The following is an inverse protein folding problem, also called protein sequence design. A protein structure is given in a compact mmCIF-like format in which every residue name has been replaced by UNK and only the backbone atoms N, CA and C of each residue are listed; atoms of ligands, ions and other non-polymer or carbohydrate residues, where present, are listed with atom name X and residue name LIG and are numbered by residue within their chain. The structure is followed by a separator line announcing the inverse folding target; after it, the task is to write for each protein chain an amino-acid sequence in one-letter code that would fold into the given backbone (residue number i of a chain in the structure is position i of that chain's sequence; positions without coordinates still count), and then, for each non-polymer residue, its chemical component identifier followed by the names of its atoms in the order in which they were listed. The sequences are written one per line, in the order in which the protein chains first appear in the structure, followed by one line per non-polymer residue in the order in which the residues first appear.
data_IF_266671884634
#
_entry.id   IF_266671884634
#
_cell.length_a   1.000
_cell.length_b   1.000
_cell.length_c   1.000
_cell.angle_alpha   90.00
_cell.angle_beta   90.00
_cell.angle_gamma   90.00
#
_symmetry.space_group_name_H-M   'P 1'
#
loop_
_entity.id
_entity.type
_entity.pdbx_description
1 polymer ?
#
# COMPACT_ATOMS: atom_id res chain seq x y z
N UNK A 1 1.78 -1.57 -7.35
CA UNK A 1 1.98 -2.77 -6.92
C UNK A 1 3.14 -3.02 -7.48
N UNK A 2 4.38 -2.65 -6.83
CA UNK A 2 5.71 -3.36 -7.78
C UNK A 2 6.05 -4.54 -6.11
N UNK A 3 7.48 -4.82 -6.81
CA UNK A 3 8.21 -5.85 -6.04
C UNK A 3 8.44 -5.29 -4.49
N UNK A 4 8.45 -4.24 -4.55
CA UNK A 4 8.54 -3.71 -2.74
C UNK A 4 7.44 -3.57 -1.63
N UNK A 5 5.87 -3.97 -2.67
CA UNK A 5 4.75 -3.96 -1.74
C UNK A 5 4.46 -6.16 -1.45
N UNK A 6 4.12 -5.82 -0.38
CA UNK A 6 3.32 -6.72 0.02
C UNK A 6 2.08 -7.35 0.41
N UNK A 7 1.76 -8.01 -0.43
CA UNK A 7 -0.28 -8.79 0.21
C UNK A 7 -0.95 -8.12 0.72
N UNK A 8 -0.23 -7.98 2.22
CA UNK A 8 -0.76 -7.69 3.50
C UNK A 8 -0.72 -5.93 3.29
N UNK A 9 0.17 -5.11 2.70
CA UNK A 9 0.02 -3.58 2.61
C UNK A 9 -0.95 -3.40 1.15
N UNK A 10 -1.34 -4.58 0.27
CA UNK A 10 -2.24 -4.17 -0.68
C UNK A 10 -3.97 -4.69 -0.56
N UNK A 11 -4.00 -5.18 0.84
CA UNK A 11 -5.51 -5.82 1.31
C UNK A 11 -5.78 -6.72 0.53
N UNK A 12 -4.65 -7.80 -0.03
CA UNK A 12 -4.74 -9.27 -0.32
C UNK A 12 -4.50 -10.37 0.60
N UNK A 13 -4.80 -10.17 1.72
CA UNK A 13 -4.75 -11.28 2.89
C UNK A 13 -5.49 -11.95 3.33
N UNK A 14 -6.26 -12.06 2.16
CA UNK A 14 -7.69 -12.81 1.65
C UNK A 14 -7.25 -14.18 1.05
N UNK A 15 -6.00 -13.68 0.37
CA UNK A 15 -5.32 -15.03 -0.46
C UNK A 15 -3.90 -15.21 -0.16
N UNK A 16 -4.10 -15.08 0.96
CA UNK A 16 -2.46 -15.28 1.98
C UNK A 16 -2.66 -16.60 2.90
N UNK A 17 -2.10 -17.90 2.63
CA UNK A 17 -2.50 -19.16 4.05
C UNK A 17 -1.40 -18.77 4.63
N UNK A 18 -2.11 -18.88 5.78
CA UNK A 18 -0.70 -18.79 7.21
C UNK A 18 -0.58 -20.39 7.52
N UNK A 19 -1.37 -21.46 6.93
CA UNK A 19 -1.54 -23.16 7.27
C UNK A 19 -0.16 -23.54 7.18
N UNK A 20 0.04 -23.63 8.32
CA UNK A 20 1.28 -24.46 8.78
C UNK A 20 1.62 -25.84 7.79
N UNK A 21 0.95 -26.47 7.41
CA UNK A 21 1.10 -27.52 6.02
C UNK A 21 1.65 -27.08 4.82
N UNK A 22 1.41 -25.84 3.95
CA UNK A 22 1.67 -24.99 3.21
C UNK A 22 3.14 -24.20 3.05
N UNK A 23 3.82 -24.74 2.09
CA UNK A 23 4.88 -23.98 1.90
C UNK A 23 5.27 -23.48 0.47
N UNK A 24 5.50 -21.69 0.66
CA UNK A 24 5.36 -20.96 -0.44
C UNK A 24 6.67 -19.89 -0.19
N UNK A 25 7.09 -19.08 -0.90
CA UNK A 25 8.34 -18.17 -0.85
C UNK A 25 7.41 -17.17 -0.20
N UNK A 26 8.58 -16.69 0.63
CA UNK A 26 8.10 -14.94 1.53
C UNK A 26 6.94 -15.33 3.20
N UNK A 27 6.79 -17.04 3.18
CA UNK A 27 5.70 -17.14 4.13
C UNK A 27 6.21 -16.94 5.97
N UNK A 28 7.16 -17.23 6.24
CA UNK A 28 7.82 -16.54 7.15
C UNK A 28 8.03 -15.01 7.58
N UNK A 29 8.66 -14.10 6.28
CA UNK A 29 8.28 -12.63 6.15
C UNK A 29 6.87 -12.78 6.39
N UNK A 30 5.98 -12.77 5.87
CA UNK A 30 4.21 -12.41 5.89
C UNK A 30 3.91 -12.89 7.34
N UNK A 31 4.28 -14.01 8.28
CA UNK A 31 4.16 -14.31 9.61
C UNK A 31 4.50 -13.37 10.15
N UNK A 32 5.27 -12.61 10.07
CA UNK A 32 6.37 -11.95 10.97
C UNK A 32 5.64 -10.76 11.25
N UNK A 33 5.18 -9.82 9.52
CA UNK A 33 4.54 -8.96 9.03
C UNK A 33 3.15 -8.51 9.68
N UNK A 34 2.28 -9.91 9.64
CA UNK A 34 0.86 -9.73 10.15
C UNK A 34 0.78 -9.88 11.43
N UNK A 35 2.01 -10.20 12.53
CA UNK A 35 1.78 -9.77 14.24
C UNK A 35 2.83 -8.41 14.46
N UNK A 36 3.52 -7.89 13.81
CA UNK A 36 3.82 -6.71 13.88
C UNK A 36 3.40 -5.19 13.34
N UNK A 37 2.02 -6.18 12.28
CA UNK A 37 1.44 -5.04 11.63
C UNK A 37 1.74 -4.05 10.76
N UNK A 38 1.38 -4.22 9.69
CA UNK A 38 1.71 -2.73 8.66
C UNK A 38 2.20 -1.35 8.37
N UNK A 39 2.82 -0.85 7.60
CA UNK A 39 3.66 0.37 7.52
C UNK A 39 2.90 1.45 7.08
N UNK A 40 2.36 0.82 5.87
CA UNK A 40 1.70 1.58 4.75
C UNK A 40 0.72 0.82 4.35
N UNK A 41 -0.38 0.97 3.53
CA UNK A 41 -1.52 0.49 2.91
C UNK A 41 -1.37 0.86 1.94
N UNK A 42 -2.31 0.41 0.56
CA UNK A 42 -2.57 0.55 -0.32
C UNK A 42 -4.49 1.14 -0.20
N UNK A 43 -4.43 2.75 -0.49
CA UNK A 43 -6.06 3.15 -0.08
C UNK A 43 -6.68 3.81 -1.27
N UNK A 44 -8.20 3.58 -1.76
CA UNK A 44 -8.90 4.95 -2.59
C UNK A 44 -9.19 6.47 -2.13
N UNK A 45 -8.92 6.55 -2.73
CA UNK A 45 -8.90 8.04 -2.79
C UNK A 45 -9.95 8.91 -3.48
N UNK A 46 -10.73 9.59 -3.16
CA UNK A 46 -12.21 10.32 -3.89
C UNK A 46 -11.31 11.73 -3.81
N UNK A 47 -11.11 12.39 -5.48
CA UNK A 47 -10.47 13.53 -5.75
C UNK A 47 -11.48 14.30 -6.17
N UNK A 48 -11.84 15.68 -5.97
CA UNK A 48 -12.95 16.79 -6.62
C UNK A 48 -12.36 17.28 -7.66
N UNK A 49 -11.98 16.69 -8.99
CA UNK A 49 -11.66 17.10 -10.37
C UNK A 49 -12.22 16.50 -11.15
N UNK A 50 -12.49 17.22 -12.60
CA UNK A 50 -13.62 17.14 -13.34
C UNK A 50 -12.32 16.38 -14.74
N UNK A 51 -10.89 16.69 -14.59
CA UNK A 51 -10.16 15.82 -15.28
C UNK A 51 -8.68 16.01 -14.78
N UNK A 52 -8.33 14.57 -14.53
CA UNK A 52 -6.71 14.31 -14.27
C UNK A 52 -6.28 13.49 -15.44
N UNK A 53 -4.45 13.66 -15.55
CA UNK A 53 -3.71 12.43 -16.56
C UNK A 53 -2.70 12.47 -15.33
N UNK A 54 -2.45 11.55 -15.25
CA UNK A 54 -1.28 10.53 -14.82
C UNK A 54 -0.79 9.84 -15.24
N UNK A 55 0.99 10.20 -15.56
CA UNK A 55 1.58 9.51 -16.16
C UNK A 55 2.91 9.30 -15.29
N UNK A 56 2.89 9.33 -14.31
CA UNK A 56 4.12 9.32 -13.08
C UNK A 56 3.30 8.98 -11.83
N UNK A 57 3.71 8.62 -10.66
CA UNK A 57 3.62 8.54 -9.33
C UNK A 57 3.80 9.51 -8.77
N UNK A 58 2.38 10.52 -8.11
CA UNK A 58 2.44 11.42 -7.60
C UNK A 58 2.65 11.34 -6.20
N UNK A 59 3.60 12.42 -5.48
CA UNK A 59 3.30 12.01 -3.84
C UNK A 59 1.99 12.87 -3.72
N UNK A 60 1.61 12.36 -2.08
CA UNK A 60 0.71 12.72 -1.90
C UNK A 60 1.36 13.84 0.02
N UNK A 61 0.93 15.08 -0.26
CA UNK A 61 1.25 16.06 0.82
C UNK A 61 0.07 16.13 2.31
N UNK A 62 0.73 16.15 3.48
CA UNK A 62 -0.35 16.75 4.42
C UNK A 62 0.59 17.56 4.88
N UNK A 63 -0.67 18.41 4.94
CA UNK A 63 0.07 20.32 5.50
C UNK A 63 0.04 20.29 7.09
N UNK A 64 0.90 20.50 7.69
CA UNK A 64 0.53 20.96 9.07
C UNK A 64 1.37 22.41 9.58
N UNK A 65 0.98 23.09 9.99
CA UNK A 65 1.91 23.96 10.45
C UNK A 65 3.39 25.17 9.85
N UNK A 66 2.51 25.19 8.59
CA UNK A 66 3.51 25.55 7.40
C UNK A 66 4.61 24.34 7.26
N UNK A 67 4.20 23.50 7.35
CA UNK A 67 5.18 21.85 6.91
C UNK A 67 4.39 20.93 5.97
N UNK A 68 4.96 20.85 4.61
CA UNK A 68 4.39 20.03 3.85
C UNK A 68 5.11 18.31 3.91
N UNK A 69 4.31 17.30 4.67
CA UNK A 69 4.79 16.53 4.48
C UNK A 69 4.30 15.30 3.63
N UNK A 70 5.59 15.00 2.36
CA UNK A 70 4.81 13.43 2.32
C UNK A 70 4.27 12.24 2.91
N UNK A 71 2.84 12.06 2.53
CA UNK A 71 2.47 11.26 3.07
C UNK A 71 2.08 9.50 2.40
N UNK A 72 2.33 9.67 1.43
CA UNK A 72 2.18 8.58 0.48
C UNK A 72 2.27 9.25 -0.86
N UNK A 73 1.92 7.96 -2.24
CA UNK A 73 1.84 7.89 -3.35
C UNK A 73 0.94 7.59 -4.23
N UNK A 74 0.36 8.61 -4.94
CA UNK A 74 -0.77 8.29 -6.36
C UNK A 74 -0.23 7.22 -7.63
N UNK A 75 -0.62 6.35 -7.12
CA UNK A 75 0.14 5.18 -8.29
C UNK A 75 -0.65 4.64 -9.36
N UNK A 76 -2.20 5.00 -8.85
CA UNK A 76 -2.91 4.79 -10.08
C UNK A 76 -4.30 5.99 -10.33
N UNK A 77 -5.45 5.97 -11.48
CA UNK A 77 -6.57 6.61 -11.19
C UNK A 77 -7.48 6.29 -12.10
N UNK A 78 -8.96 6.22 -11.85
CA UNK A 78 -9.98 5.34 -12.83
C UNK A 78 -10.64 6.09 -12.42
#
# INVERSE_FOLDING_TARGET
MDMRDTPLECGLERFVSFNPNIQYLGKEYLLKQSKEGIQQSLIGLKLERDHLSITKHLPIYYERKNRRIAIGLLQSYF
#
